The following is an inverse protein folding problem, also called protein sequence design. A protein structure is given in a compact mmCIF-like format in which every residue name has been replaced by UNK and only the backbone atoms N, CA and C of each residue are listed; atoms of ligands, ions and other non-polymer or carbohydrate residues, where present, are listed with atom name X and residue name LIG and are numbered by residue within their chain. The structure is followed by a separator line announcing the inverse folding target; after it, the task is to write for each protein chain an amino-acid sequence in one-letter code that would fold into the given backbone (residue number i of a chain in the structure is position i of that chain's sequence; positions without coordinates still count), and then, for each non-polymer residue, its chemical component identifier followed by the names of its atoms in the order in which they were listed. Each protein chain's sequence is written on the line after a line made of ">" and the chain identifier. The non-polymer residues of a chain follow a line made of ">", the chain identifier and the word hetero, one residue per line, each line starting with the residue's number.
data_IF_315755206016
#
_entry.id   IF_315755206016
#
_cell.length_a   1.000
_cell.length_b   1.000
_cell.length_c   1.000
_cell.angle_alpha   90.00
_cell.angle_beta   90.00
_cell.angle_gamma   90.00
#
_symmetry.space_group_name_H-M   'P 1'
#
loop_
_entity.id
_entity.type
_entity.pdbx_description
1 polymer ?
#
# COMPACT_ATOMS: atom_id res chain seq x y z
N UNK A 1 18.42 8.11 17.57
CA UNK A 1 17.73 6.72 16.89
C UNK A 1 16.80 7.01 15.68
N UNK A 2 17.71 6.01 14.56
CA UNK A 2 16.67 6.31 13.38
C UNK A 2 16.28 5.18 12.85
N UNK A 3 15.20 5.04 12.63
CA UNK A 3 13.82 4.12 11.95
C UNK A 3 13.77 4.38 10.66
N UNK A 4 13.90 2.98 9.72
CA UNK A 4 12.92 3.05 8.51
C UNK A 4 11.40 2.29 8.73
N UNK A 5 10.79 2.62 7.84
CA UNK A 5 9.40 1.87 7.27
C UNK A 5 9.81 1.41 6.30
N UNK A 6 10.02 0.17 5.71
CA UNK A 6 9.71 -0.69 4.78
C UNK A 6 8.74 -1.18 3.94
N UNK A 7 8.19 -0.59 3.41
CA UNK A 7 6.44 -1.15 2.77
C UNK A 7 6.10 -1.86 1.45
N UNK A 8 5.75 -3.01 1.26
CA UNK A 8 5.50 -3.72 0.21
C UNK A 8 4.33 -3.17 -0.16
N UNK A 9 3.62 -2.75 -1.18
CA UNK A 9 2.27 -2.63 -1.65
C UNK A 9 1.62 -3.50 -2.78
N UNK A 10 1.24 -4.61 -2.16
CA UNK A 10 0.41 -5.65 -2.87
C UNK A 10 -0.84 -5.57 -3.35
N UNK A 11 -1.32 -6.08 -4.44
CA UNK A 11 -2.70 -5.93 -4.87
C UNK A 11 -4.03 -5.71 -3.83
N UNK A 12 -3.51 -7.02 -2.46
CA UNK A 12 -4.59 -7.42 -2.13
C UNK A 12 -4.09 -6.99 -0.31
N UNK A 13 -2.99 -7.12 -0.35
CA UNK A 13 -2.21 -6.50 1.06
C UNK A 13 -1.51 -5.87 0.79
N UNK A 14 -1.49 -4.56 2.03
CA UNK A 14 -0.05 -3.67 2.37
C UNK A 14 0.67 -4.27 3.22
N UNK A 15 1.88 -4.72 3.30
CA UNK A 15 3.27 -4.95 4.48
C UNK A 15 3.91 -4.02 4.77
N UNK A 16 4.20 -3.67 5.96
CA UNK A 16 5.00 -2.87 6.49
C UNK A 16 5.70 -3.54 7.32
N UNK A 17 7.06 -2.92 7.58
CA UNK A 17 8.18 -3.28 8.23
C UNK A 17 9.01 -2.22 9.39
N UNK A 18 9.06 -2.02 10.32
CA UNK A 18 9.64 -0.75 11.29
C UNK A 18 10.98 -1.43 11.72
N UNK A 19 12.32 -1.03 10.99
CA UNK A 19 13.30 -1.25 11.36
C UNK A 19 14.60 -0.20 11.88
N UNK A 20 15.20 -0.69 12.50
CA UNK A 20 15.93 0.39 13.57
C UNK A 20 17.43 0.23 12.13
N UNK A 21 17.79 1.57 11.57
CA UNK A 21 18.58 1.83 10.52
C UNK A 21 19.86 1.54 10.93
N UNK A 22 20.19 1.53 12.49
CA UNK A 22 21.58 1.19 12.29
C UNK A 22 22.58 0.06 12.62
N UNK A 23 21.47 -0.69 12.94
CA UNK A 23 21.69 -2.23 13.24
C UNK A 23 21.39 -3.27 12.38
N UNK A 24 19.84 -2.36 11.39
CA UNK A 24 19.28 -3.73 10.10
C UNK A 24 18.17 -4.18 11.14
N UNK A 25 18.25 -4.41 12.55
CA UNK A 25 16.79 -5.16 13.36
C UNK A 25 15.43 -4.78 12.54
N UNK A 26 14.60 -5.87 12.54
CA UNK A 26 13.33 -5.13 12.24
C UNK A 26 12.49 -5.32 13.30
N UNK A 27 12.53 -4.35 13.97
CA UNK A 27 11.73 -3.73 15.68
C UNK A 27 10.21 -4.08 15.33
N UNK A 28 9.20 -3.99 14.50
CA UNK A 28 7.49 -4.32 14.27
C UNK A 28 7.43 -4.84 12.90
N UNK A 29 6.56 -5.58 12.37
CA UNK A 29 5.82 -6.23 11.37
C UNK A 29 4.10 -5.83 11.37
N UNK A 30 3.90 -5.51 10.66
CA UNK A 30 2.37 -4.71 9.95
C UNK A 30 1.80 -5.45 8.59
N UNK A 31 0.40 -5.32 9.00
CA UNK A 31 -0.30 -5.78 7.41
C UNK A 31 -1.77 -5.46 7.49
N UNK A 32 -2.09 -4.96 6.63
CA UNK A 32 -3.36 -4.69 6.00
C UNK A 32 -3.82 -5.23 4.59
N UNK A 33 -5.17 -5.48 4.84
CA UNK A 33 -5.64 -5.50 3.18
C UNK A 33 -5.70 -4.06 2.32
N UNK A 34 -5.43 -4.30 1.64
CA UNK A 34 -5.22 -2.99 0.27
C UNK A 34 -6.48 -2.30 0.39
N UNK A 35 -6.50 -0.89 0.50
CA UNK A 35 -7.75 -0.34 0.66
C UNK A 35 -8.06 -0.21 -0.72
N UNK A 36 -7.83 0.05 -2.03
CA UNK A 36 -7.84 -0.39 -3.16
C UNK A 36 -8.49 -1.60 -3.96
N UNK A 37 -9.00 -2.37 -3.00
CA UNK A 37 -10.22 -3.37 -2.78
C UNK A 37 -11.32 -2.83 -3.39
N UNK A 38 -12.01 -1.91 -3.03
CA UNK A 38 -13.19 -1.61 -3.63
C UNK A 38 -13.07 -0.98 -4.48
N UNK A 39 -12.01 -0.55 -5.10
CA UNK A 39 -12.11 -0.05 -6.57
C UNK A 39 -11.95 -1.11 -7.93
N UNK A 40 -11.55 -2.34 -7.28
CA UNK A 40 -11.59 -3.28 -8.55
C UNK A 40 -10.74 -4.41 -7.86
N UNK A 41 -11.23 -5.24 -8.22
CA UNK A 41 -11.31 -6.57 -7.74
C UNK A 41 -9.64 -7.31 -8.16
N UNK A 42 -9.19 -7.00 -9.20
CA UNK A 42 -7.78 -6.69 -10.24
C UNK A 42 -7.34 -5.77 -10.34
N UNK A 43 -5.73 -5.39 -10.60
CA UNK A 43 -5.79 -4.37 -11.36
C UNK A 43 -5.90 -3.65 -12.65
N UNK A 44 -6.83 -4.32 -13.30
CA UNK A 44 -7.14 -4.04 -15.31
C UNK A 44 -8.56 -3.55 -14.69
N UNK A 45 -9.27 -4.17 -13.27
CA UNK A 45 -10.42 -3.03 -12.73
C UNK A 45 -10.12 -1.75 -12.39
N UNK A 46 -9.55 -2.03 -11.57
CA UNK A 46 -8.89 -0.53 -10.69
C UNK A 46 -8.34 0.53 -12.32
N UNK A 47 -7.46 0.21 -12.89
CA UNK A 47 -7.44 1.02 -14.21
C UNK A 47 -8.59 1.82 -14.67
N UNK A 48 -9.12 0.39 -15.28
CA UNK A 48 -10.40 0.79 -15.80
C UNK A 48 -11.40 1.52 -14.89
N UNK A 49 -11.74 1.81 -13.47
CA UNK A 49 -12.16 2.74 -12.56
C UNK A 49 -11.96 3.90 -12.99
N UNK A 50 -10.55 4.07 -12.84
CA UNK A 50 -9.77 5.73 -12.87
C UNK A 50 -9.86 6.38 -14.16
N UNK A 51 -9.81 5.39 -15.48
CA UNK A 51 -10.45 5.83 -16.31
C UNK A 51 -11.31 6.18 -17.32
N UNK A 52 -12.41 5.92 -16.12
CA UNK A 52 -13.66 5.79 -16.13
C UNK A 52 -14.09 7.19 -15.78
N UNK A 53 -13.54 7.32 -14.56
CA UNK A 53 -13.41 8.87 -13.54
C UNK A 53 -12.19 9.35 -12.85
N UNK A 54 -12.09 10.11 -14.09
CA UNK A 54 -10.38 10.44 -14.37
C UNK A 54 -9.72 11.05 -12.97
N UNK A 55 -11.22 11.87 -12.16
CA UNK A 55 -10.94 12.58 -10.60
C UNK A 55 -10.76 11.71 -9.80
N UNK A 56 -10.90 10.34 -9.68
CA UNK A 56 -11.30 9.16 -8.86
C UNK A 56 -10.17 9.17 -8.48
N UNK A 57 -8.97 9.26 -9.04
CA UNK A 57 -7.02 9.21 -8.62
C UNK A 57 -7.14 9.91 -7.10
N UNK A 58 -7.32 10.59 -6.77
CA UNK A 58 -7.06 11.28 -5.64
C UNK A 58 -7.94 10.37 -4.56
N UNK A 59 -9.17 9.86 -4.66
CA UNK A 59 -9.86 8.77 -3.93
C UNK A 59 -9.33 7.42 -3.73
N UNK A 60 -8.61 6.99 -5.07
CA UNK A 60 -8.12 5.77 -4.59
C UNK A 60 -6.24 5.79 -4.21
N UNK A 61 -6.08 7.28 -4.04
CA UNK A 61 -4.86 7.30 -3.35
C UNK A 61 -4.71 7.42 -1.56
N UNK A 62 -5.78 7.61 -1.27
CA UNK A 62 -6.09 8.16 0.50
C UNK A 62 -6.49 6.94 0.80
#
# INVERSE_FOLDING_TARGET
>A
MHVGLVVDVGTTTVSCQLVDLSSGEVLAVAGAMNPQISFGEDLICRVSYVVAKPQSVGEMAG
#
